data_IF_849294563771
#
_entry.id   IF_849294563771
#
_cell.length_a   1.000
_cell.length_b   1.000
_cell.length_c   1.000
_cell.angle_alpha   90.00
_cell.angle_beta   90.00
_cell.angle_gamma   90.00
#
_symmetry.space_group_name_H-M   'P 1'
#
loop_
_entity.id
_entity.type
_entity.pdbx_description
1 polymer ?
#
# COMPACT_ATOMS: atom_id res chain seq x y z
N UNK A 1 9.05 -6.95 32.76
CA UNK A 1 7.50 -6.97 31.55
C UNK A 1 8.16 -6.03 30.41
N UNK A 2 9.07 -6.05 29.92
CA UNK A 2 9.29 -5.07 28.77
C UNK A 2 10.21 -5.17 27.62
N UNK A 3 10.28 -6.69 26.87
CA UNK A 3 10.81 -7.00 26.49
C UNK A 3 10.13 -7.77 24.73
N UNK A 4 8.46 -7.52 24.70
CA UNK A 4 7.53 -7.77 23.84
C UNK A 4 7.50 -6.99 22.75
N UNK A 5 7.65 -5.41 22.99
CA UNK A 5 7.62 -4.29 22.09
C UNK A 5 8.17 -3.52 20.87
N UNK A 6 9.61 -4.55 21.18
CA UNK A 6 10.74 -3.95 19.81
C UNK A 6 10.21 -5.13 18.44
N UNK A 7 9.65 -6.08 18.77
CA UNK A 7 9.73 -6.85 17.47
C UNK A 7 8.51 -6.52 16.63
N UNK A 8 7.88 -5.79 17.31
CA UNK A 8 6.53 -5.45 16.73
C UNK A 8 6.32 -4.21 15.39
N UNK A 9 7.98 -3.70 16.12
CA UNK A 9 8.43 -2.19 14.82
C UNK A 9 9.13 -2.93 13.69
N UNK A 10 9.57 -3.69 13.81
CA UNK A 10 10.65 -4.22 12.62
C UNK A 10 9.90 -4.95 11.62
N UNK A 11 8.93 -5.65 11.62
CA UNK A 11 8.22 -6.36 10.88
C UNK A 11 7.22 -4.96 9.83
N UNK A 12 6.72 -3.80 10.77
CA UNK A 12 6.19 -3.08 10.12
C UNK A 12 6.53 -2.38 8.93
N UNK A 13 8.09 -1.97 9.17
CA UNK A 13 9.28 -1.09 8.47
C UNK A 13 9.30 -1.57 7.14
N UNK A 14 9.71 -3.09 6.89
CA UNK A 14 9.46 -3.59 5.73
C UNK A 14 8.19 -3.34 5.05
N UNK A 15 6.86 -3.47 5.45
CA UNK A 15 5.82 -3.14 4.34
C UNK A 15 5.93 -1.49 4.33
N UNK A 16 5.87 -0.67 4.69
CA UNK A 16 5.97 0.56 4.30
C UNK A 16 7.40 0.79 3.02
N UNK A 17 8.43 0.29 2.90
CA UNK A 17 9.12 0.65 2.04
C UNK A 17 8.38 0.14 0.21
N UNK A 18 8.12 -1.25 0.38
CA UNK A 18 7.18 -1.25 -0.99
C UNK A 18 5.99 -0.26 -1.38
N UNK A 19 5.17 0.20 -0.65
CA UNK A 19 4.31 1.10 -0.95
C UNK A 19 5.44 2.26 -1.74
N UNK A 20 6.28 2.47 -2.29
CA UNK A 20 6.90 3.79 -2.72
C UNK A 20 7.35 3.35 -4.06
N UNK A 21 7.15 2.38 -4.52
CA UNK A 21 7.72 1.51 -6.07
C UNK A 21 6.26 1.70 -7.54
N UNK A 22 5.25 1.44 -7.07
CA UNK A 22 4.27 1.58 -7.32
C UNK A 22 3.28 2.64 -8.09
N UNK A 23 3.58 4.16 -7.99
CA UNK A 23 3.29 5.06 -8.47
C UNK A 23 4.02 5.89 -9.47
N UNK A 24 4.08 5.40 -10.24
CA UNK A 24 4.52 5.83 -11.75
C UNK A 24 4.31 5.40 -13.00
N UNK A 25 3.75 6.17 -13.67
CA UNK A 25 3.59 6.04 -15.14
C UNK A 25 2.94 5.11 -15.94
N UNK A 26 1.40 5.37 -16.25
CA UNK A 26 1.21 5.81 -17.87
C UNK A 26 1.89 7.05 -18.31
N UNK A 27 2.69 6.61 -19.11
CA UNK A 27 3.32 7.06 -19.96
C UNK A 27 4.25 6.43 -20.50
N UNK A 28 4.37 6.37 -21.78
CA UNK A 28 5.09 5.92 -23.05
C UNK A 28 5.77 7.13 -23.17
N UNK A 29 7.53 6.80 -22.48
CA UNK A 29 8.42 7.91 -22.80
C UNK A 29 9.51 6.91 -22.28
N UNK A 30 10.17 5.96 -22.64
CA UNK A 30 11.46 5.86 -22.86
C UNK A 30 12.74 6.57 -23.12
N UNK A 31 13.39 7.17 -21.51
CA UNK A 31 14.66 7.85 -21.35
C UNK A 31 14.97 7.33 -20.57
N UNK A 32 16.31 5.96 -21.34
CA UNK A 32 17.62 6.28 -20.58
C UNK A 32 18.61 7.61 -19.75
N UNK A 33 19.01 7.21 -19.16
CA UNK A 33 19.72 7.84 -18.28
C UNK A 33 20.39 6.74 -16.97
N UNK A 34 21.53 6.53 -17.58
CA UNK A 34 22.20 5.46 -15.88
C UNK A 34 22.03 5.80 -14.56
N UNK A 35 21.47 4.62 -13.93
CA UNK A 35 21.27 5.37 -12.75
C UNK A 35 21.24 3.76 -12.23
N UNK A 36 22.41 2.65 -11.93
CA UNK A 36 23.04 1.23 -11.61
C UNK A 36 22.33 0.96 -10.07
N UNK A 37 21.29 1.17 -9.78
CA UNK A 37 20.23 0.96 -8.86
C UNK A 37 19.73 -0.57 -9.44
N UNK A 38 19.56 -1.83 -8.72
CA UNK A 38 19.40 -3.21 -8.47
C UNK A 38 17.54 -2.90 -8.75
N UNK A 39 17.11 -2.33 -10.00
CA UNK A 39 15.72 -2.00 -10.28
C UNK A 39 14.92 -3.70 -9.88
N UNK A 40 14.52 -3.85 -9.05
CA UNK A 40 13.50 -5.13 -9.42
C UNK A 40 12.87 -5.03 -10.70
N UNK A 41 12.65 -6.28 -11.21
CA UNK A 41 12.21 -6.22 -12.96
C UNK A 41 10.44 -6.65 -12.03
N UNK A 42 9.92 -6.19 -12.32
CA UNK A 42 8.17 -6.48 -12.44
C UNK A 42 7.96 -7.10 -13.85
N UNK A 43 7.22 -7.95 -13.53
CA UNK A 43 6.49 -8.54 -14.86
C UNK A 43 4.95 -8.93 -14.85
N UNK A 44 4.43 -8.54 -15.74
CA UNK A 44 3.00 -8.52 -15.91
C UNK A 44 2.86 -10.03 -16.31
N UNK A 45 2.07 -10.99 -15.43
CA UNK A 45 2.04 -12.31 -15.58
C UNK A 45 0.16 -12.14 -15.61
N UNK A 46 -0.03 -13.82 -16.64
CA UNK A 46 -0.94 -13.82 -16.11
C UNK A 46 -1.30 -14.71 -15.41
N UNK A 47 -3.03 -14.90 -14.61
CA UNK A 47 -3.29 -15.40 -13.51
C UNK A 47 -3.37 -17.01 -13.34
N UNK A 48 -2.90 -17.45 -14.49
CA UNK A 48 -2.68 -18.94 -14.88
C UNK A 48 -1.37 -19.05 -14.80
N UNK A 49 -0.06 -18.08 -14.45
CA UNK A 49 1.23 -18.40 -14.29
C UNK A 49 1.62 -17.62 -12.76
N UNK A 50 0.84 -17.42 -12.17
CA UNK A 50 0.83 -16.57 -11.14
C UNK A 50 0.91 -18.09 -10.03
N UNK A 51 1.16 -18.27 -8.70
CA UNK A 51 1.40 -19.37 -7.97
C UNK A 51 -0.34 -19.65 -7.61
N UNK A 52 -0.65 -20.97 -7.67
CA UNK A 52 -2.16 -21.32 -7.81
C UNK A 52 -2.83 -21.26 -6.72
N UNK A 53 -1.89 -21.35 -5.45
CA UNK A 53 -2.21 -21.17 -3.71
C UNK A 53 -2.50 -19.89 -3.49
N UNK A 54 -1.95 -18.42 -4.16
CA UNK A 54 -2.34 -17.23 -4.27
C UNK A 54 -3.50 -16.82 -5.01
N UNK A 55 -3.78 -17.45 -6.31
CA UNK A 55 -4.98 -17.73 -7.43
C UNK A 55 -6.60 -17.73 -6.34
N UNK A 56 -6.20 -18.94 -5.73
CA UNK A 56 -7.03 -19.58 -5.30
C UNK A 56 -7.28 -18.71 -3.73
N UNK A 57 -6.35 -17.97 -2.87
CA UNK A 57 -6.45 -17.31 -1.82
C UNK A 57 -7.31 -15.96 -2.13
N UNK A 58 -6.86 -15.46 -3.53
CA UNK A 58 -7.65 -14.42 -4.26
C UNK A 58 -9.21 -14.35 -4.63
N UNK A 59 -9.46 -15.41 -5.11
CA UNK A 59 -10.68 -15.78 -5.84
C UNK A 59 -11.87 -15.78 -4.14
N UNK A 60 -11.16 -16.58 -3.57
CA UNK A 60 -12.12 -16.70 -2.14
C UNK A 60 -12.22 -15.52 -1.28
N UNK A 61 -11.17 -14.83 -1.14
CA UNK A 61 -10.82 -13.19 -1.02
C UNK A 61 -12.02 -12.25 -1.11
N UNK A 62 -12.04 -12.09 -2.80
CA UNK A 62 -12.31 -10.95 -3.39
C UNK A 62 -13.09 -11.42 -4.49
N UNK A 63 -14.39 -11.89 -4.07
CA UNK A 63 -15.14 -12.55 -4.97
C UNK A 63 -15.73 -11.67 -5.92
N UNK A 64 -15.94 -10.32 -5.43
CA UNK A 64 -16.62 -9.24 -6.10
C UNK A 64 -15.14 -8.74 -7.29
N UNK A 65 -14.26 -8.73 -7.10
CA UNK A 65 -13.43 -8.43 -8.11
C UNK A 65 -13.22 -8.36 -9.43
N UNK A 66 -12.86 -7.11 -9.93
CA UNK A 66 -13.10 -7.25 -11.55
C UNK A 66 -11.62 -6.54 -11.85
N UNK A 67 -11.77 -6.65 -13.31
CA UNK A 67 -10.41 -6.46 -13.94
C UNK A 67 -9.20 -6.97 -13.23
N UNK A 68 -8.80 -8.06 -12.73
CA UNK A 68 -7.66 -8.53 -12.09
C UNK A 68 -6.95 -8.44 -13.21
N UNK A 69 -5.08 -8.09 -12.60
CA UNK A 69 -4.11 -8.53 -13.46
C UNK A 69 -3.28 -8.04 -12.24
N UNK A 70 -2.59 -9.44 -12.54
CA UNK A 70 -1.22 -9.72 -11.76
C UNK A 70 -0.27 -9.46 -12.15
N UNK A 71 1.31 -9.06 -11.17
CA UNK A 71 2.49 -8.91 -11.34
C UNK A 71 3.93 -10.09 -10.83
N UNK A 72 4.58 -10.28 -11.24
CA UNK A 72 5.38 -11.16 -10.17
C UNK A 72 6.32 -10.28 -10.69
N UNK A 73 7.30 -10.46 -9.32
CA UNK A 73 8.72 -10.04 -8.96
C UNK A 73 9.50 -10.80 -8.26
N UNK A 74 10.67 -10.08 -7.57
CA UNK A 74 11.53 -11.49 -6.86
C UNK A 74 11.13 -11.82 -5.67
N UNK A 75 9.89 -10.96 -4.94
CA UNK A 75 9.42 -11.20 -3.82
C UNK A 75 8.28 -11.97 -3.54
N UNK A 76 7.57 -12.36 -5.30
CA UNK A 76 6.38 -12.61 -5.13
C UNK A 76 5.54 -12.45 -6.22
N UNK A 77 3.74 -11.93 -5.69
CA UNK A 77 2.99 -12.00 -6.61
C UNK A 77 1.84 -10.51 -6.21
N UNK A 78 1.58 -10.14 -7.16
CA UNK A 78 0.28 -8.86 -6.64
C UNK A 78 -0.38 -9.20 -7.60
N UNK A 79 -2.08 -9.02 -6.89
CA UNK A 79 -3.03 -9.04 -8.06
C UNK A 79 -3.34 -7.11 -7.59
N UNK A 80 -3.78 -6.28 -8.51
CA UNK A 80 -4.51 -4.88 -8.90
C UNK A 80 -5.79 -5.14 -9.26
N UNK A 81 -6.94 -4.72 -9.05
CA UNK A 81 -7.85 -5.00 -8.94
C UNK A 81 -9.54 -3.86 -8.34
N UNK A 82 -10.01 -3.79 -9.37
CA UNK A 82 -11.76 -3.13 -8.45
C UNK A 82 -12.63 -3.95 -8.02
N UNK A 83 -13.10 -3.58 -6.48
CA UNK A 83 -13.95 -4.17 -6.07
C UNK A 83 -14.90 -2.98 -4.96
N UNK A 84 -16.17 -2.94 -4.88
CA UNK A 84 -16.92 -1.65 -4.87
C UNK A 84 -16.65 -0.47 -5.07
N UNK A 85 -15.82 -0.32 -6.47
CA UNK A 85 -15.69 1.36 -7.03
C UNK A 85 -14.05 1.48 -6.93
N UNK A 86 -13.51 1.04 -5.45
CA UNK A 86 -12.15 1.22 -4.95
C UNK A 86 -11.35 0.41 -5.83
N UNK A 87 -9.90 0.89 -6.14
CA UNK A 87 -8.59 0.12 -6.44
C UNK A 87 -7.95 -0.50 -5.05
N UNK A 88 -7.64 -1.75 -5.60
CA UNK A 88 -7.40 -2.70 -4.32
C UNK A 88 -6.00 -3.25 -5.23
N UNK A 89 -5.05 -3.56 -4.15
CA UNK A 89 -3.93 -4.26 -4.62
C UNK A 89 -3.60 -5.37 -3.30
N UNK A 90 -3.68 -6.68 -3.73
CA UNK A 90 -3.36 -8.01 -2.66
C UNK A 90 -1.98 -8.24 -3.07
N UNK A 91 -0.82 -8.65 -2.09
CA UNK A 91 0.07 -9.43 -1.74
C UNK A 91 0.27 -10.54 -1.71
N UNK A 92 0.97 -11.40 -2.46
CA UNK A 92 1.90 -13.01 -1.57
C UNK A 92 2.84 -13.31 -2.05
N UNK A 93 3.63 -14.12 -1.33
CA UNK A 93 5.25 -14.09 -1.03
C UNK A 93 5.11 -15.51 -2.45
N UNK A 94 6.03 -16.03 -2.97
CA UNK A 94 6.82 -16.60 -3.68
C UNK A 94 6.07 -18.04 -3.62
N UNK A 95 5.60 -18.55 -2.12
CA UNK A 95 4.77 -19.54 -1.94
C UNK A 95 3.38 -19.63 -2.11
N UNK A 96 2.63 -17.98 -2.52
CA UNK A 96 1.34 -18.24 -2.55
C UNK A 96 0.97 -17.84 -1.11
N UNK A 97 1.19 -17.52 0.00
CA UNK A 97 0.55 -16.74 1.21
C UNK A 97 -0.02 -15.49 1.01
N UNK A 98 -0.85 -15.24 1.53
CA UNK A 98 -1.47 -13.61 1.82
C UNK A 98 -0.21 -13.16 2.62
N UNK A 99 0.05 -11.58 2.24
CA UNK A 99 1.18 -10.97 3.29
C UNK A 99 0.45 -9.89 3.15
N UNK A 100 -0.30 -9.14 1.98
CA UNK A 100 -0.98 -7.96 2.62
C UNK A 100 -2.31 -7.12 1.65
N UNK A 101 -3.12 -6.93 2.46
CA UNK A 101 -3.77 -5.86 0.83
C UNK A 101 -3.89 -4.58 0.99
N UNK A 102 -4.01 -3.93 -0.02
CA UNK A 102 -4.13 -2.09 0.24
C UNK A 102 -5.75 -1.93 -0.73
N UNK A 103 -5.87 -1.22 0.09
CA UNK A 103 -7.52 -0.21 -0.36
C UNK A 103 -6.84 1.25 -0.54
N UNK A 104 -7.61 1.77 -2.09
CA UNK A 104 -6.68 3.46 -2.42
C UNK A 104 -7.93 3.97 -1.81
N UNK A 105 -8.33 5.33 -1.06
CA UNK A 105 -9.57 6.04 -1.33
C UNK A 105 -9.19 7.56 -0.84
N UNK A 106 -10.64 8.09 -0.68
CA UNK A 106 -10.10 9.40 -0.36
C UNK A 106 -10.47 9.66 0.90
N UNK A 107 -10.80 10.97 1.13
CA UNK A 107 -10.53 11.39 2.86
C UNK A 107 -12.01 10.93 3.21
N UNK A 108 -13.28 11.14 2.43
CA UNK A 108 -14.69 10.93 2.85
C UNK A 108 -14.51 9.31 3.21
N UNK A 109 -13.62 8.35 3.14
CA UNK A 109 -13.72 6.48 3.20
C UNK A 109 -12.93 6.39 4.51
N UNK A 110 -11.90 7.51 4.95
CA UNK A 110 -11.27 7.41 5.95
C UNK A 110 -11.99 7.32 7.61
N UNK A 111 -12.11 6.47 8.47
CA UNK A 111 -12.95 6.05 9.50
C UNK A 111 -12.60 7.13 10.16
N UNK A 112 -13.75 7.97 11.17
CA UNK A 112 -14.03 9.18 11.62
C UNK A 112 -13.40 9.37 12.92
N UNK A 113 -12.80 8.65 13.48
CA UNK A 113 -11.85 8.38 14.64
C UNK A 113 -10.00 9.06 14.05
N UNK A 114 -10.00 7.98 13.19
CA UNK A 114 -8.54 8.22 12.46
C UNK A 114 -8.72 9.56 11.48
N UNK A 115 -9.73 10.10 10.87
CA UNK A 115 -9.97 11.35 10.02
C UNK A 115 -9.40 12.42 11.40
N UNK A 116 -10.45 12.37 12.43
CA UNK A 116 -10.07 13.57 12.99
C UNK A 116 -9.09 13.89 13.75
N UNK A 117 -8.38 12.90 14.37
CA UNK A 117 -6.86 12.79 14.83
C UNK A 117 -5.95 13.81 13.83
N UNK A 118 -6.16 12.89 12.24
CA UNK A 118 -5.58 13.55 11.69
C UNK A 118 -5.27 14.84 11.19
N UNK A 119 -6.68 15.58 10.85
CA UNK A 119 -7.20 16.55 10.99
C UNK A 119 -6.68 17.45 12.47
N UNK A 120 -6.80 17.55 13.27
CA UNK A 120 -6.53 17.90 15.00
C UNK A 120 -4.31 18.25 14.78
N UNK A 121 -4.25 17.49 14.02
CA UNK A 121 -2.69 17.42 14.03
C UNK A 121 -2.48 18.26 12.73
N UNK A 122 -2.97 18.32 11.72
CA UNK A 122 -3.09 18.99 10.50
C UNK A 122 -3.86 19.00 9.78
N UNK A 123 -4.23 20.05 10.53
CA UNK A 123 -5.78 21.26 9.89
C UNK A 123 -5.67 22.27 9.01
N UNK A 124 -4.51 22.73 8.93
CA UNK A 124 -4.23 23.22 7.65
C UNK A 124 -3.79 22.46 6.14
N UNK A 125 -3.64 20.79 6.07
CA UNK A 125 -3.39 19.91 5.08
C UNK A 125 -4.73 19.37 4.54
N UNK A 126 -4.56 19.41 3.44
CA UNK A 126 -5.60 18.32 2.31
C UNK A 126 -5.42 16.95 2.25
N UNK A 127 -6.20 15.93 3.04
CA UNK A 127 -6.26 14.43 2.63
C UNK A 127 -6.46 14.28 1.16
N UNK A 128 -5.08 13.81 0.79
CA UNK A 128 -5.55 14.06 -1.17
C UNK A 128 -5.69 12.29 -0.96
N UNK A 129 -5.29 11.55 -0.41
CA UNK A 129 -5.23 9.98 -1.14
C UNK A 129 -5.14 9.32 0.42
N UNK A 130 -5.82 8.46 0.81
CA UNK A 130 -5.92 7.32 1.79
C UNK A 130 -5.34 5.81 0.96
N UNK A 131 -4.36 5.27 1.64
CA UNK A 131 -4.19 3.77 1.39
C UNK A 131 -4.52 2.79 2.67
N UNK A 132 -5.74 2.52 2.76
CA UNK A 132 -5.71 1.20 3.86
C UNK A 132 -4.52 0.22 4.10
N UNK A 133 -3.72 -0.03 4.93
CA UNK A 133 -3.18 -1.50 4.56
C UNK A 133 -3.23 -2.48 5.60
N UNK A 134 -3.84 -3.76 5.00
CA UNK A 134 -4.18 -4.61 5.95
C UNK A 134 -3.56 -6.04 6.01
N UNK A 135 -2.91 -6.02 7.34
CA UNK A 135 -1.70 -7.31 7.19
C UNK A 135 -2.75 -8.23 8.63
N UNK A 136 -1.98 -9.95 8.32
CA UNK A 136 -2.10 -10.35 9.68
C UNK A 136 -1.74 -9.95 11.36
N UNK A 137 -1.34 -8.53 11.48
CA UNK A 137 -1.02 -7.76 12.72
C UNK A 137 -2.20 -7.03 12.64
N UNK A 138 -2.80 -6.43 12.05
CA UNK A 138 -3.57 -5.53 12.03
C UNK A 138 -4.13 -4.86 10.81
N UNK A 139 -4.62 -3.36 10.56
CA UNK A 139 -4.46 -2.28 10.00
C UNK A 139 -3.92 -1.22 10.56
N UNK A 140 -3.51 -0.40 9.06
CA UNK A 140 -2.93 0.52 9.41
C UNK A 140 -3.66 2.00 8.13
N UNK A 141 -3.34 3.05 8.31
CA UNK A 141 -3.74 4.04 7.20
C UNK A 141 -2.81 4.97 7.14
N UNK A 142 -2.41 4.90 5.59
CA UNK A 142 -1.38 5.12 5.25
C UNK A 142 -1.85 6.61 4.43
N UNK A 143 -1.95 8.13 5.05
CA UNK A 143 -2.41 9.14 4.42
C UNK A 143 -1.50 10.39 4.12
N UNK A 144 -1.77 10.46 2.78
CA UNK A 144 -1.17 11.68 1.76
C UNK A 144 -2.05 12.64 1.91
N UNK A 145 -0.89 13.53 3.35
CA UNK A 145 -1.08 15.07 2.83
C UNK A 145 -1.09 16.29 2.05
N UNK A 146 -1.51 17.52 1.75
CA UNK A 146 -0.61 18.18 0.96
C UNK A 146 -1.55 19.56 1.54
N UNK A 147 -0.62 20.65 1.48
CA UNK A 147 -0.68 22.40 1.22
C UNK A 147 0.14 22.59 -0.11
N UNK A 148 0.26 24.13 0.26
CA UNK A 148 0.83 24.34 -1.07
C UNK A 148 2.13 24.20 -1.73
N UNK A 149 2.98 24.28 -0.30
CA UNK A 149 4.37 23.67 -0.09
C UNK A 149 4.91 22.45 0.31
N UNK A 150 4.12 21.78 0.67
CA UNK A 150 4.70 20.36 1.49
C UNK A 150 3.55 19.70 1.16
N UNK A 151 4.29 18.34 0.46
CA UNK A 151 3.89 16.94 0.81
C UNK A 151 3.72 16.03 1.99
N UNK A 152 3.01 15.87 3.13
CA UNK A 152 3.56 14.74 3.83
C UNK A 152 2.72 13.60 4.03
N UNK A 153 3.58 12.31 4.07
CA UNK A 153 2.65 11.14 4.28
C UNK A 153 3.18 10.81 5.83
N UNK A 154 1.62 10.77 6.56
CA UNK A 154 1.16 9.89 7.91
C UNK A 154 0.98 8.67 7.85
N UNK A 155 1.53 7.86 8.76
CA UNK A 155 0.63 6.37 8.99
C UNK A 155 -0.05 7.08 9.99
N UNK A 156 -1.03 6.27 10.56
CA UNK A 156 -2.40 6.13 11.40
C UNK A 156 -2.80 4.49 11.89
N UNK A 157 -2.31 4.08 12.87
CA UNK A 157 -2.32 2.49 13.42
C UNK A 157 -4.25 2.81 13.65
N UNK A 158 -4.81 1.34 14.20
CA UNK A 158 -6.06 1.00 14.94
C UNK A 158 -6.58 1.76 15.99
N UNK A 159 -4.94 2.00 17.18
CA UNK A 159 -5.53 2.59 18.18
C UNK A 159 -5.25 4.41 17.58
N UNK A 160 -4.84 4.74 16.69
CA UNK A 160 -5.07 6.11 16.62
C UNK A 160 -3.90 6.73 16.71
N UNK A 161 -2.62 6.34 16.73
CA UNK A 161 -1.52 6.69 16.64
C UNK A 161 -0.78 7.17 15.27
N UNK A 162 -0.17 8.40 15.15
CA UNK A 162 0.02 8.85 13.96
C UNK A 162 1.96 8.77 14.48
N UNK A 163 2.31 8.59 13.03
CA UNK A 163 3.64 8.48 12.63
C UNK A 163 4.07 9.59 11.45
N UNK A 164 4.92 10.42 11.18
CA UNK A 164 5.36 10.86 9.70
C UNK A 164 6.47 10.81 9.40
N UNK A 165 5.80 9.63 8.07
CA UNK A 165 7.09 8.92 7.76
C UNK A 165 7.81 9.51 6.52
N UNK A 166 7.10 10.40 5.93
CA UNK A 166 8.06 11.42 4.90
C UNK A 166 7.24 12.76 4.77
N UNK A 167 8.10 13.72 4.77
CA UNK A 167 7.85 15.21 4.61
C UNK A 167 8.67 15.80 3.26
N UNK A 168 8.16 16.12 2.13
CA UNK A 168 8.78 16.34 1.38
C UNK A 168 8.42 18.05 0.71
N UNK A 169 9.51 19.02 0.45
CA UNK A 169 8.88 20.45 -0.13
C UNK A 169 8.64 20.11 -1.52
N UNK A 170 7.26 20.87 -2.15
CA UNK A 170 7.25 21.19 -3.31
C UNK A 170 8.14 21.72 -4.39
#
# INVERSE_FOLDING_TARGET
MKKIIIIRLATMYAILFFVHSAEARNSNKIITTGDDTPRSKTTVVNSSSANTKAVNDFNKRFNNASGAWWISDKDGFASYFKEDGFTNKVCYDKKGNWMYSMIYYNESKLPKDARANVKSAYYDMAIVLVKEVQTTLGKVYVVNLEDKTTIRIVKVNDEGEMETIQELNK
#
